data_IF_778720708904
#
_entry.id   IF_778720708904
#
_cell.length_a   1.000
_cell.length_b   1.000
_cell.length_c   1.000
_cell.angle_alpha   90.00
_cell.angle_beta   90.00
_cell.angle_gamma   90.00
#
_symmetry.space_group_name_H-M   'P 1'
#
loop_
_entity.id
_entity.type
_entity.pdbx_description
1 polymer ?
#
# COMPACT_ATOMS: atom_id res chain seq x y z
N UNK A 1 26.83 -2.35 3.74
CA UNK A 1 25.78 -1.40 4.47
C UNK A 1 24.83 -3.03 5.19
N UNK A 2 24.38 -2.71 6.13
CA UNK A 2 24.14 -3.73 6.90
C UNK A 2 22.46 -3.65 6.27
N UNK A 3 21.85 -5.13 6.00
CA UNK A 3 20.67 -4.80 5.88
C UNK A 3 19.45 -5.14 6.70
N UNK A 4 19.81 -4.63 8.37
CA UNK A 4 19.21 -4.20 8.99
C UNK A 4 18.50 -2.31 9.17
N UNK A 5 19.90 -1.95 8.34
CA UNK A 5 19.84 -0.14 8.74
C UNK A 5 19.47 -0.08 7.73
N UNK A 6 19.34 -0.91 6.25
CA UNK A 6 18.43 -0.35 5.45
C UNK A 6 17.25 -0.93 5.13
N UNK A 7 16.45 -1.89 6.67
CA UNK A 7 14.73 -2.21 6.53
C UNK A 7 14.80 -0.82 7.02
N UNK A 8 15.07 -0.38 8.41
CA UNK A 8 15.21 0.41 9.35
C UNK A 8 14.64 2.17 8.46
N UNK A 9 15.12 2.25 7.47
CA UNK A 9 15.45 3.10 6.40
C UNK A 9 13.87 3.23 5.46
N UNK A 10 13.89 1.93 4.89
CA UNK A 10 12.80 1.51 4.17
C UNK A 10 11.52 1.01 5.15
N UNK A 11 11.27 1.27 6.68
CA UNK A 11 10.53 1.45 7.31
C UNK A 11 9.73 3.35 7.96
N UNK A 12 10.76 3.76 7.89
CA UNK A 12 10.79 5.22 7.89
C UNK A 12 10.19 6.03 6.69
N UNK A 13 11.16 5.03 5.10
CA UNK A 13 10.51 6.27 4.14
C UNK A 13 9.09 5.74 3.82
N UNK A 14 8.54 4.67 4.77
CA UNK A 14 7.30 3.84 4.15
C UNK A 14 6.27 4.70 5.28
N UNK A 15 6.10 5.35 6.30
CA UNK A 15 5.32 5.58 7.00
C UNK A 15 4.90 4.72 8.19
N UNK A 16 6.03 3.95 8.38
CA UNK A 16 6.03 2.91 9.61
C UNK A 16 5.38 1.37 8.52
N UNK A 17 5.05 1.22 7.77
CA UNK A 17 4.47 0.27 6.62
C UNK A 17 5.58 -0.23 5.59
N UNK A 18 5.40 -1.73 6.24
CA UNK A 18 6.35 -2.20 5.21
C UNK A 18 5.57 -3.74 4.84
N UNK A 19 6.16 -4.13 3.41
CA UNK A 19 5.49 -5.27 2.65
C UNK A 19 6.42 -6.39 2.24
N UNK A 20 6.41 -7.42 2.11
CA UNK A 20 7.37 -8.72 2.72
C UNK A 20 8.00 -8.60 1.08
N UNK A 21 7.28 -8.59 0.02
CA UNK A 21 7.54 -8.25 -1.29
C UNK A 21 8.34 -6.83 -1.65
N UNK A 22 8.07 -5.69 -1.36
CA UNK A 22 9.18 -4.96 -1.27
C UNK A 22 10.89 -4.81 -1.16
N UNK A 23 10.20 -5.79 0.49
CA UNK A 23 11.68 -5.85 1.30
C UNK A 23 12.71 -6.63 0.01
N UNK A 24 12.15 -7.84 -0.66
CA UNK A 24 12.35 -8.68 -1.39
C UNK A 24 13.38 -7.90 -2.42
N UNK A 25 12.24 -6.87 -3.51
CA UNK A 25 12.73 -5.64 -4.42
C UNK A 25 13.89 -5.49 -4.01
N UNK A 26 14.38 -4.58 -2.77
CA UNK A 26 14.77 -4.22 -2.20
C UNK A 26 16.51 -4.91 -1.54
N UNK A 27 15.96 -5.94 -2.35
CA UNK A 27 17.11 -7.61 -1.71
C UNK A 27 17.74 -7.54 -0.76
N UNK A 28 16.27 -7.41 0.73
CA UNK A 28 16.39 -7.27 1.67
C UNK A 28 15.73 -8.87 2.25
N UNK A 29 17.08 -9.92 2.29
CA UNK A 29 15.92 -11.59 3.22
C UNK A 29 15.23 -11.16 4.08
N UNK A 30 13.65 -11.83 3.82
CA UNK A 30 12.69 -11.41 4.65
C UNK A 30 13.05 -11.84 5.64
N UNK A 31 13.93 -12.62 6.23
CA UNK A 31 13.93 -13.02 7.56
C UNK A 31 14.34 -12.02 8.63
N UNK A 32 14.65 -10.94 8.11
CA UNK A 32 15.08 -9.76 9.30
C UNK A 32 13.70 -8.99 9.65
N UNK A 33 12.60 -9.20 8.95
CA UNK A 33 11.68 -8.40 9.81
C UNK A 33 10.84 -9.62 10.80
N UNK A 34 11.33 -10.88 10.91
CA UNK A 34 10.96 -11.62 11.93
C UNK A 34 11.87 -10.92 13.67
N UNK A 35 13.07 -10.89 13.75
CA UNK A 35 13.17 -9.98 14.97
C UNK A 35 12.63 -8.79 14.82
N UNK A 36 12.34 -7.57 14.35
CA UNK A 36 12.10 -6.74 14.47
C UNK A 36 10.59 -7.03 15.07
N UNK A 37 9.66 -7.64 14.28
CA UNK A 37 7.95 -8.54 15.00
C UNK A 37 8.64 -8.92 16.67
N UNK A 38 9.65 -9.66 16.87
CA UNK A 38 10.33 -10.27 18.31
C UNK A 38 10.16 -9.32 18.73
N UNK A 39 10.62 -7.96 19.12
CA UNK A 39 11.53 -6.89 19.52
C UNK A 39 10.60 -5.77 19.81
N UNK A 40 9.33 -5.92 18.80
CA UNK A 40 8.32 -5.49 19.21
C UNK A 40 8.36 -3.96 18.57
N UNK A 41 8.90 -3.65 16.92
CA UNK A 41 8.97 -2.60 16.66
C UNK A 41 8.36 -2.72 15.16
N UNK A 42 8.26 -3.94 14.97
CA UNK A 42 7.30 -4.32 14.00
C UNK A 42 5.90 -5.24 14.77
N UNK A 43 4.69 -4.65 13.86
CA UNK A 43 3.42 -5.74 14.09
C UNK A 43 2.61 -6.62 12.34
N UNK A 44 2.33 -7.48 12.76
CA UNK A 44 2.28 -8.05 11.63
C UNK A 44 0.39 -7.73 11.19
N UNK A 45 0.27 -7.34 10.81
CA UNK A 45 -1.28 -6.77 10.69
C UNK A 45 -2.09 -7.94 9.57
N UNK A 46 -1.34 -8.43 8.21
CA UNK A 46 -1.95 -9.53 7.77
C UNK A 46 -0.50 -10.01 6.67
N UNK A 47 -1.51 -10.81 5.81
CA UNK A 47 0.00 -11.80 5.06
C UNK A 47 1.06 -11.01 4.46
N UNK A 48 2.35 -10.90 4.94
CA UNK A 48 2.94 -10.35 4.44
C UNK A 48 3.16 -8.79 4.53
N UNK A 49 2.34 -8.35 5.33
CA UNK A 49 2.27 -6.53 5.45
C UNK A 49 2.94 -6.95 7.15
N UNK A 50 3.69 -5.40 7.40
CA UNK A 50 3.83 -5.49 8.80
C UNK A 50 3.93 -3.66 9.28
N UNK A 51 3.79 -3.25 10.05
CA UNK A 51 3.55 -1.91 10.55
C UNK A 51 4.27 -1.32 11.61
N UNK A 52 4.61 -0.30 12.18
CA UNK A 52 5.25 0.29 13.00
C UNK A 52 4.15 0.10 14.51
N UNK A 53 4.50 0.32 15.85
CA UNK A 53 3.24 0.46 16.35
C UNK A 53 2.93 2.18 16.63
N UNK A 54 3.71 2.96 15.92
CA UNK A 54 3.12 4.24 16.20
C UNK A 54 3.22 4.68 14.35
N UNK A 55 2.68 3.67 13.30
CA UNK A 55 2.67 3.78 12.15
C UNK A 55 0.35 4.23 12.16
N UNK A 56 0.86 5.68 11.14
CA UNK A 56 -0.62 6.05 11.18
C UNK A 56 -1.46 5.49 10.14
N UNK A 57 -2.63 4.91 10.44
CA UNK A 57 -3.39 4.08 9.79
C UNK A 57 -3.78 4.50 8.42
N UNK A 58 -2.90 4.86 7.43
CA UNK A 58 -3.53 5.36 5.93
C UNK A 58 -3.90 4.44 5.11
N UNK A 59 -5.58 4.61 5.31
CA UNK A 59 -6.33 3.44 4.42
C UNK A 59 -5.77 2.92 2.79
N UNK A 60 -5.58 4.18 2.51
CA UNK A 60 -5.38 4.36 0.81
C UNK A 60 -4.65 3.85 0.49
N UNK A 61 -2.90 4.53 1.56
CA UNK A 61 -1.84 3.33 1.12
C UNK A 61 -1.78 1.79 1.48
N UNK A 62 -2.85 1.52 2.62
CA UNK A 62 -2.46 0.44 3.02
C UNK A 62 -3.35 -0.08 1.66
N UNK A 63 -4.43 0.57 1.11
CA UNK A 63 -5.09 -0.43 -0.02
C UNK A 63 -4.21 -0.52 -1.34
N UNK A 64 -3.23 0.58 -1.63
CA UNK A 64 -2.19 0.71 -3.11
C UNK A 64 -1.17 -0.57 -2.39
N UNK A 65 -0.78 -0.97 -1.22
CA UNK A 65 0.39 -1.87 -0.88
C UNK A 65 -0.41 -3.21 -1.09
N UNK A 66 -1.69 -3.00 -0.67
CA UNK A 66 -2.43 -4.85 -1.28
C UNK A 66 -2.83 -5.13 -2.34
N UNK A 67 -2.63 -4.26 -3.34
CA UNK A 67 -3.43 -4.38 -4.58
C UNK A 67 -2.37 -3.07 -5.27
N UNK A 68 -1.17 -3.56 -5.88
CA UNK A 68 -0.36 -2.86 -6.63
C UNK A 68 -0.79 -2.55 -8.19
N UNK A 69 -1.69 -2.91 -8.72
CA UNK A 69 -2.92 -3.10 -10.24
C UNK A 69 -3.48 -2.00 -9.80
N UNK A 70 -3.86 -1.18 -8.89
CA UNK A 70 -4.83 -0.70 -8.32
C UNK A 70 -4.14 0.75 -8.74
N UNK A 71 -5.12 1.98 -9.38
CA UNK A 71 -4.33 3.16 -9.67
C UNK A 71 -5.89 4.28 -8.94
N UNK A 72 -5.59 5.01 -8.04
CA UNK A 72 -6.23 5.89 -7.67
C UNK A 72 -6.54 6.70 -8.80
N UNK A 73 -8.12 7.28 -9.51
CA UNK A 73 -8.32 7.82 -10.25
C UNK A 73 -9.54 9.23 -10.52
N UNK A 74 -9.69 9.76 -10.86
CA UNK A 74 -10.87 10.71 -10.98
C UNK A 74 -11.10 11.58 -9.65
N UNK A 75 -12.05 11.56 -8.92
CA UNK A 75 -12.12 12.70 -7.71
C UNK A 75 -11.04 12.28 -6.27
N UNK A 76 -10.44 11.11 -6.54
CA UNK A 76 -9.68 10.68 -5.48
C UNK A 76 -9.11 10.68 -5.99
N UNK A 77 -7.91 11.14 -7.40
CA UNK A 77 -6.45 11.42 -7.79
C UNK A 77 -6.66 12.68 -7.86
N UNK A 78 -7.55 13.80 -8.32
CA UNK A 78 -7.65 15.29 -7.38
C UNK A 78 -7.17 15.26 -6.23
N UNK A 79 -7.86 14.87 -5.01
CA UNK A 79 -8.01 14.94 -3.85
C UNK A 79 -6.48 14.81 -3.33
N UNK A 80 -5.93 13.34 -3.59
CA UNK A 80 -4.19 12.74 -3.72
C UNK A 80 -3.47 14.15 -4.29
N UNK A 81 -3.91 14.92 -5.26
CA UNK A 81 -3.09 15.88 -5.48
C UNK A 81 -3.21 17.31 -5.13
N UNK A 82 -4.16 17.64 -4.50
CA UNK A 82 -4.67 18.79 -3.52
C UNK A 82 -5.31 19.86 -4.74
N UNK A 83 -6.38 19.08 -5.89
CA UNK A 83 -6.55 19.48 -6.89
C UNK A 83 -8.18 19.88 -6.46
N UNK A 84 -8.40 19.48 -5.46
CA UNK A 84 -9.90 19.84 -5.21
C UNK A 84 -9.88 20.21 -3.72
N UNK A 85 -10.99 20.99 -3.27
CA UNK A 85 -11.02 21.77 -1.76
C UNK A 85 -12.03 20.55 -1.32
N UNK A 86 -12.92 19.24 -1.85
CA UNK A 86 -13.61 18.52 -1.51
C UNK A 86 -13.11 17.22 -1.49
N UNK A 87 -12.92 16.50 -0.16
CA UNK A 87 -12.94 14.96 0.20
C UNK A 87 -13.85 14.25 -0.74
N UNK A 88 -13.16 13.30 -1.50
CA UNK A 88 -13.76 12.23 -2.32
C UNK A 88 -14.95 11.34 -1.57
N UNK A 89 -16.05 11.46 -1.86
CA UNK A 89 -17.22 11.19 -1.23
C UNK A 89 -17.21 9.61 -1.07
N UNK A 90 -16.82 8.65 -2.22
CA UNK A 90 -16.16 7.67 -2.68
C UNK A 90 -15.04 7.51 -3.12
N UNK A 91 -14.08 6.57 -2.24
CA UNK A 91 -12.86 6.71 -3.60
C UNK A 91 -12.93 5.70 -4.77
N UNK A 92 -12.70 6.61 -6.01
CA UNK A 92 -12.05 6.06 -7.24
C UNK A 92 -11.19 5.90 -7.52
N UNK A 93 -10.98 4.43 -8.36
CA UNK A 93 -10.17 3.70 -8.78
C UNK A 93 -9.95 3.22 -10.02
N UNK A 94 -9.21 3.43 -10.74
CA UNK A 94 -8.85 2.56 -12.20
C UNK A 94 -7.87 0.95 -11.91
N UNK A 95 -8.41 0.04 -13.06
CA UNK A 95 -8.02 -0.91 -12.89
C UNK A 95 -7.63 -1.65 -14.73
N UNK A 96 -6.67 -2.57 -14.74
CA UNK A 96 -6.44 -2.62 -15.77
C UNK A 96 -7.63 -4.05 -16.36
N UNK A 97 -8.30 -4.28 -17.60
CA UNK A 97 -9.40 -5.11 -18.22
C UNK A 97 -8.88 -6.60 -17.60
N UNK A 98 -9.94 -7.33 -16.91
CA UNK A 98 -9.56 -8.34 -16.62
C UNK A 98 -8.85 -8.49 -14.98
N UNK A 99 -9.20 -7.89 -14.46
CA UNK A 99 -8.58 -7.34 -12.82
C UNK A 99 -10.16 -7.96 -12.17
N UNK A 100 -9.93 -8.85 -11.37
CA UNK A 100 -10.75 -8.75 -10.08
C UNK A 100 -11.30 -7.81 -9.21
N UNK A 101 -12.08 -6.80 -9.38
CA UNK A 101 -12.58 -5.43 -8.72
C UNK A 101 -13.77 -6.53 -7.76
N UNK A 102 -14.38 -7.60 -7.70
CA UNK A 102 -15.39 -7.79 -6.79
C UNK A 102 -15.54 -7.39 -5.35
N UNK A 103 -14.23 -7.32 -4.72
CA UNK A 103 -13.92 -7.14 -3.33
C UNK A 103 -13.97 -5.59 -3.30
N UNK A 104 -13.33 -5.08 -4.45
CA UNK A 104 -13.11 -3.37 -4.16
C UNK A 104 -14.58 -3.13 -4.04
N UNK A 105 -15.62 -3.55 -5.46
CA UNK A 105 -17.09 -2.85 -5.17
C UNK A 105 -17.81 -3.00 -3.66
N UNK A 106 -17.41 -4.31 -3.38
CA UNK A 106 -18.30 -4.93 -2.05
C UNK A 106 -17.66 -3.74 -0.98
N UNK A 107 -16.46 -2.97 -1.18
CA UNK A 107 -15.89 -1.90 -0.09
C UNK A 107 -16.32 -0.78 -0.70
N UNK A 108 -17.35 -0.30 -1.20
CA UNK A 108 -18.08 1.00 -1.14
C UNK A 108 -16.87 1.63 -2.41
N UNK A 109 -15.87 0.90 -3.05
CA UNK A 109 -14.77 2.05 -3.92
C UNK A 109 -15.62 1.76 -5.19
N UNK A 110 -15.54 2.59 -5.63
CA UNK A 110 -16.23 2.97 -7.65
C UNK A 110 -14.82 2.43 -8.33
N UNK A 111 -14.99 1.51 -9.12
CA UNK A 111 -14.14 1.06 -9.85
C UNK A 111 -14.00 0.98 -11.79
N UNK A 112 -13.54 1.86 -12.40
CA UNK A 112 -12.88 2.19 -13.59
C UNK A 112 -12.05 0.75 -14.23
N UNK A 113 -12.62 0.31 -15.96
CA UNK A 113 -11.70 -0.34 -16.00
C UNK A 113 -11.39 0.08 -17.39
N UNK A 114 -9.89 -0.05 -18.00
CA UNK A 114 -9.25 0.45 -19.07
C UNK A 114 -8.50 -0.74 -19.78
N UNK A 115 -8.30 -0.69 -20.87
CA UNK A 115 -7.23 -1.88 -21.91
C UNK A 115 -6.09 -1.49 -21.21
N UNK A 116 -5.32 -2.76 -21.27
CA UNK A 116 -4.22 -3.31 -20.23
C UNK A 116 -3.19 -2.40 -20.84
N UNK A 117 -2.81 -1.81 -21.32
CA UNK A 117 -1.51 -0.82 -22.77
C UNK A 117 -1.94 0.57 -21.86
N UNK A 118 -3.18 0.83 -21.68
CA UNK A 118 -2.92 2.55 -20.86
C UNK A 118 -2.78 2.90 -19.69
N UNK A 119 -2.60 1.28 -18.78
CA UNK A 119 -2.10 1.54 -17.30
C UNK A 119 -1.08 0.55 -16.80
#
# INVERSE_FOLDING_TARGET
MRYREQLERLIADNNGIVVTNEVEKRGIPRHYLTPLVREGKLDRVSHGVYVTPDAFEDEMYMLQMKRPKVVFSHETALFCHDLTDRDPLEWSVTVPNGYNATKLRNSGIQVYSVKKHYI
#
